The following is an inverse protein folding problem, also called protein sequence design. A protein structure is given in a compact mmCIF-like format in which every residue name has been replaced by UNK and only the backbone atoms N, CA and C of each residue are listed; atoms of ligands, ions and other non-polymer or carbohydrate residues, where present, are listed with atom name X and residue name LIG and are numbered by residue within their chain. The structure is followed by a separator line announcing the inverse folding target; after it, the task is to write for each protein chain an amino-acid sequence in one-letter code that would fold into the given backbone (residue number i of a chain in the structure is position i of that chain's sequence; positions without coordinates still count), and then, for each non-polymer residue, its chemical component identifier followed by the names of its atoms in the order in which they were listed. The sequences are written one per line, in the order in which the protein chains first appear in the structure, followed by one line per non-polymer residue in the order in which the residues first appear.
data_IF_477574608485
#
_entry.id   IF_477574608485
#
_cell.length_a   1.000
_cell.length_b   1.000
_cell.length_c   1.000
_cell.angle_alpha   90.00
_cell.angle_beta   90.00
_cell.angle_gamma   90.00
#
_symmetry.space_group_name_H-M   'P 1'
#
loop_
_entity.id
_entity.type
_entity.pdbx_description
1 polymer ?
#
# COMPACT_ATOMS: atom_id res chain seq x y z
N UNK A 1 -51.13 22.14 -14.97
CA UNK A 1 -50.22 23.15 -14.78
C UNK A 1 -49.19 22.80 -13.58
N UNK A 2 -49.01 21.58 -13.73
CA UNK A 2 -47.65 20.99 -14.40
C UNK A 2 -46.16 21.61 -13.13
N UNK A 3 -46.28 20.64 -11.99
CA UNK A 3 -45.08 20.43 -11.24
C UNK A 3 -43.88 19.72 -11.36
N UNK A 4 -43.15 20.27 -12.55
CA UNK A 4 -42.34 19.61 -12.83
C UNK A 4 -41.38 19.10 -11.91
N UNK A 5 -41.19 17.76 -11.34
CA UNK A 5 -40.45 16.94 -10.34
C UNK A 5 -38.68 17.02 -11.51
N UNK A 6 -38.06 17.96 -10.63
CA UNK A 6 -36.54 18.12 -10.97
C UNK A 6 -35.87 16.34 -10.95
N UNK A 7 -35.43 15.74 -11.77
CA UNK A 7 -34.64 14.70 -11.86
C UNK A 7 -33.40 15.04 -11.51
N UNK A 8 -33.01 15.27 -10.09
CA UNK A 8 -31.44 15.24 -9.24
C UNK A 8 -31.23 14.30 -10.09
N UNK A 9 -29.72 14.83 -10.58
CA UNK A 9 -28.57 13.41 -11.00
C UNK A 9 -28.22 12.98 -9.68
N UNK A 10 -28.12 11.74 -9.63
CA UNK A 10 -27.49 11.20 -8.04
C UNK A 10 -26.21 11.95 -8.29
N UNK A 11 -25.33 12.96 -6.90
CA UNK A 11 -24.49 13.12 -6.99
C UNK A 11 -23.37 11.92 -6.46
N UNK A 12 -22.52 11.73 -7.01
CA UNK A 12 -21.26 10.82 -6.37
C UNK A 12 -20.12 11.02 -6.09
N UNK A 13 -19.48 10.83 -5.21
CA UNK A 13 -18.31 11.27 -4.63
C UNK A 13 -17.27 9.93 -4.49
N UNK A 14 -16.00 10.54 -4.95
CA UNK A 14 -14.67 9.51 -5.02
C UNK A 14 -14.19 9.77 -4.18
N UNK A 15 -13.94 9.06 -2.62
CA UNK A 15 -12.80 8.99 -2.00
C UNK A 15 -11.84 8.83 -2.03
N UNK A 16 -10.30 10.15 -1.76
CA UNK A 16 -9.33 9.10 -1.57
C UNK A 16 -8.73 9.49 -0.35
N UNK A 17 -8.08 8.55 0.03
CA UNK A 17 -7.05 8.40 1.07
C UNK A 17 -5.34 8.12 0.95
N UNK A 18 -4.66 9.18 1.63
CA UNK A 18 -3.18 9.10 1.37
C UNK A 18 -2.59 8.17 2.72
N UNK A 19 -1.86 6.90 2.35
CA UNK A 19 -1.54 6.28 3.72
C UNK A 19 0.57 6.61 3.56
N UNK A 20 0.94 7.25 3.96
CA UNK A 20 2.68 6.79 4.02
C UNK A 20 2.87 5.67 4.28
N UNK A 21 3.93 4.99 4.56
CA UNK A 21 4.43 3.84 4.76
C UNK A 21 4.85 3.69 5.99
N UNK A 22 4.66 2.38 6.87
CA UNK A 22 4.67 2.42 8.18
C UNK A 22 6.43 3.08 8.45
N UNK A 23 6.91 2.43 9.62
CA UNK A 23 7.90 2.41 10.01
C UNK A 23 9.52 0.95 9.20
N UNK A 24 10.16 1.86 9.01
CA UNK A 24 11.26 1.34 7.97
C UNK A 24 12.47 0.99 8.59
N UNK A 25 13.12 -0.41 8.62
CA UNK A 25 14.57 -1.06 9.34
C UNK A 25 15.36 0.18 9.55
N UNK A 26 16.04 0.64 8.49
CA UNK A 26 16.83 1.33 8.46
C UNK A 26 16.90 2.88 9.33
N UNK A 27 15.88 3.52 9.43
CA UNK A 27 15.55 4.12 11.02
C UNK A 27 15.79 3.47 12.20
N UNK A 28 16.22 2.11 12.57
CA UNK A 28 16.34 1.39 13.48
C UNK A 28 17.97 1.07 13.60
N UNK A 29 18.31 0.38 12.65
CA UNK A 29 19.34 -0.48 12.22
C UNK A 29 20.69 0.39 11.64
N UNK A 30 21.31 1.38 12.44
CA UNK A 30 22.52 1.85 12.05
C UNK A 30 23.41 1.48 11.17
N UNK A 31 23.72 -0.21 10.98
CA UNK A 31 24.38 -0.68 10.63
C UNK A 31 23.52 -1.46 8.69
N UNK A 32 22.04 -1.21 8.60
CA UNK A 32 21.68 -1.44 7.39
C UNK A 32 21.98 -1.04 6.23
N UNK A 33 22.77 -0.29 6.22
CA UNK A 33 23.02 0.83 4.89
C UNK A 33 24.25 0.10 4.11
N UNK A 34 24.85 -0.65 5.52
CA UNK A 34 25.76 -1.34 5.05
C UNK A 34 26.07 -2.55 4.76
N UNK A 35 25.11 -3.31 5.21
CA UNK A 35 24.69 -4.73 5.08
C UNK A 35 24.13 -4.91 3.89
N UNK A 36 23.07 -4.25 3.77
CA UNK A 36 21.48 -4.95 2.59
C UNK A 36 22.19 -4.64 1.34
N UNK A 37 21.65 -5.28 0.89
CA UNK A 37 22.00 -5.68 -0.69
C UNK A 37 21.34 -4.82 -1.20
N UNK A 38 20.17 -4.53 -1.10
CA UNK A 38 19.22 -3.24 -1.55
C UNK A 38 19.12 -1.77 0.00
N UNK A 39 20.17 -1.25 0.02
CA UNK A 39 19.85 -0.04 0.89
C UNK A 39 18.61 0.72 0.61
N UNK A 40 18.80 1.31 -0.57
CA UNK A 40 17.46 2.20 -1.07
C UNK A 40 15.91 1.72 -0.98
N UNK A 41 15.65 -0.01 -0.76
CA UNK A 41 14.79 -0.19 -0.82
C UNK A 41 14.26 -1.17 0.77
N UNK A 42 14.63 -0.39 2.08
CA UNK A 42 14.59 -0.85 3.04
C UNK A 42 12.92 -1.47 3.68
N UNK A 43 12.83 -2.88 4.16
CA UNK A 43 11.50 -3.63 4.65
C UNK A 43 11.19 -2.60 5.73
N UNK A 44 10.20 -2.78 6.19
CA UNK A 44 9.06 -2.62 7.50
C UNK A 44 9.63 -3.17 8.07
N UNK A 45 10.02 -2.43 9.73
CA UNK A 45 10.46 -3.52 11.17
C UNK A 45 8.65 -3.91 11.56
N UNK A 46 8.77 -4.86 12.40
CA UNK A 46 7.23 -5.31 13.14
C UNK A 46 6.03 -4.73 13.01
N UNK A 47 7.14 -3.67 13.86
CA UNK A 47 6.27 -2.15 14.46
C UNK A 47 5.76 -1.69 13.51
N UNK A 48 6.25 -1.45 12.56
CA UNK A 48 5.75 -0.87 11.31
C UNK A 48 4.73 -1.65 10.28
N UNK A 49 4.47 -2.88 10.55
CA UNK A 49 3.42 -3.55 10.01
C UNK A 49 2.29 -3.41 10.89
N UNK A 50 2.74 -4.05 12.21
CA UNK A 50 1.66 -3.72 12.96
C UNK A 50 0.94 -2.11 13.16
N UNK A 51 1.44 -0.79 12.60
CA UNK A 51 1.18 0.21 12.57
C UNK A 51 0.28 0.65 11.41
N UNK A 52 0.39 -0.31 9.87
CA UNK A 52 -0.07 -0.50 9.27
C UNK A 52 -1.38 -1.36 9.21
N UNK A 53 -1.18 -2.49 10.16
CA UNK A 53 -2.77 -3.49 9.98
C UNK A 53 -3.45 -2.50 10.82
N UNK A 54 -2.91 -1.70 12.07
CA UNK A 54 -3.69 -1.15 12.82
C UNK A 54 -4.55 0.37 12.32
N UNK A 55 -3.70 1.05 11.46
CA UNK A 55 -4.16 2.08 10.50
C UNK A 55 -5.61 1.37 9.67
N UNK A 56 -5.54 0.65 8.82
CA UNK A 56 -6.55 -0.26 8.00
C UNK A 56 -7.70 -0.63 8.78
N UNK A 57 -7.20 -1.07 10.01
CA UNK A 57 -8.50 -1.43 11.02
C UNK A 57 -9.39 -0.06 11.45
N UNK A 58 -8.53 0.92 11.90
CA UNK A 58 -9.10 1.99 11.88
C UNK A 58 -10.20 2.75 11.12
N UNK A 59 -9.52 2.73 9.94
CA UNK A 59 -10.08 2.98 8.07
C UNK A 59 -11.26 2.17 8.30
N UNK A 60 -11.60 1.18 8.29
CA UNK A 60 -12.80 0.28 8.41
C UNK A 60 -13.82 0.78 9.35
N UNK A 61 -13.18 1.59 10.10
CA UNK A 61 -14.29 1.10 11.45
C UNK A 61 -15.08 2.63 11.75
N UNK A 62 -13.59 3.51 10.74
CA UNK A 62 -14.06 5.35 11.28
C UNK A 62 -14.99 5.78 9.75
N UNK A 63 -14.38 4.92 8.68
CA UNK A 63 -15.09 5.64 7.39
C UNK A 63 -16.93 4.69 6.76
N UNK A 64 -17.49 5.84 6.72
CA UNK A 64 -18.74 5.50 6.52
C UNK A 64 -18.75 4.97 5.14
N UNK A 65 -17.99 4.83 4.36
CA UNK A 65 -17.81 3.95 3.28
C UNK A 65 -16.77 2.89 3.19
N UNK A 66 -16.99 2.20 2.08
CA UNK A 66 -15.86 0.98 1.91
C UNK A 66 -14.86 1.22 0.92
N UNK A 67 -13.45 1.28 1.14
CA UNK A 67 -11.89 0.84 0.05
C UNK A 67 -12.03 0.38 -0.83
N UNK A 68 -12.55 0.14 -1.96
CA UNK A 68 -12.58 -0.81 -3.15
C UNK A 68 -10.65 -0.72 -3.60
N UNK A 69 -9.93 0.00 -3.44
CA UNK A 69 -8.71 0.18 -4.34
C UNK A 69 -7.84 0.60 -3.21
N UNK A 70 -6.68 -0.24 -3.65
CA UNK A 70 -5.11 -0.13 -3.29
C UNK A 70 -4.16 0.10 -4.16
N UNK A 71 -3.33 1.58 -4.07
CA UNK A 71 -2.84 1.91 -5.12
C UNK A 71 -1.27 2.08 -4.37
N UNK A 72 -0.52 1.36 -4.49
CA UNK A 72 0.82 1.46 -3.74
C UNK A 72 2.62 1.47 -4.84
N UNK A 73 3.30 1.94 -3.96
CA UNK A 73 4.93 2.18 -4.35
C UNK A 73 5.18 0.86 -4.70
N UNK A 74 6.20 0.74 -5.71
CA UNK A 74 7.07 -0.83 -6.01
C UNK A 74 7.97 -1.00 -4.18
N UNK A 75 8.09 0.38 -3.75
CA UNK A 75 9.23 -0.04 -2.57
C UNK A 75 8.79 -0.72 -1.89
N UNK A 76 9.44 -1.47 -0.90
CA UNK A 76 9.07 -2.67 -0.33
C UNK A 76 8.20 -2.34 1.01
N UNK A 77 8.89 -1.21 1.78
CA UNK A 77 7.87 -0.73 2.74
C UNK A 77 6.30 -0.31 2.28
N UNK A 78 6.38 0.05 1.16
CA UNK A 78 4.91 0.78 1.24
C UNK A 78 4.21 -0.94 0.85
N UNK A 79 4.68 -1.90 -0.02
CA UNK A 79 4.01 -3.07 -0.31
C UNK A 79 3.78 -3.75 0.70
N UNK A 80 4.81 -3.59 2.34
CA UNK A 80 4.71 -4.37 3.21
C UNK A 80 3.05 -3.32 3.81
N UNK A 81 3.36 -2.28 3.87
CA UNK A 81 2.50 -1.54 4.73
C UNK A 81 0.92 -1.80 3.92
N UNK A 82 0.63 -1.73 2.45
CA UNK A 82 -0.19 -2.11 1.99
C UNK A 82 -1.04 -3.32 1.74
N UNK A 83 -0.24 -4.49 1.69
CA UNK A 83 -0.76 -5.85 2.27
C UNK A 83 -1.35 -5.93 4.14
N UNK A 84 -0.64 -5.11 4.72
CA UNK A 84 -1.12 -5.00 6.04
C UNK A 84 -2.70 -4.14 6.29
N UNK A 85 -2.18 -3.40 5.83
CA UNK A 85 -3.99 -2.60 5.60
C UNK A 85 -4.95 -3.37 4.87
N UNK A 86 -4.45 -3.69 3.22
CA UNK A 86 -5.77 -3.92 3.09
C UNK A 86 -6.30 -5.76 3.09
N UNK A 87 -5.77 -6.24 4.23
CA UNK A 87 -5.99 -7.37 5.24
C UNK A 87 -7.11 -6.91 6.09
N UNK A 88 -6.52 -5.43 6.56
CA UNK A 88 -7.58 -4.85 7.77
C UNK A 88 -8.84 -4.51 7.19
N UNK A 89 -8.26 -3.83 6.02
CA UNK A 89 -9.89 -3.06 5.24
C UNK A 89 -10.94 -4.27 5.44
N UNK A 90 -10.29 -5.39 4.58
CA UNK A 90 -11.40 -6.87 4.42
C UNK A 90 -11.40 -7.51 5.20
N UNK A 91 -10.75 -7.47 6.45
CA UNK A 91 -11.46 -8.44 7.44
C UNK A 91 -12.31 -9.00 7.47
N UNK A 92 -12.96 -10.20 7.78
CA UNK A 92 -14.00 -10.78 7.95
C UNK A 92 -15.28 -10.41 9.35
N UNK A 93 -13.89 -10.56 10.47
CA UNK A 93 -14.18 -10.15 11.55
C UNK A 93 -13.20 -8.93 12.23
N UNK A 94 -13.82 -8.64 13.51
CA UNK A 94 -13.05 -8.06 14.29
C UNK A 94 -12.22 -8.65 15.04
N UNK A 95 -10.99 -8.95 15.08
CA UNK A 95 -10.06 -10.07 15.67
C UNK A 95 -9.45 -8.63 16.41
N UNK A 96 -9.93 -8.74 18.15
CA UNK A 96 -8.87 -7.60 18.97
C UNK A 96 -7.38 -7.49 19.19
N UNK A 97 -7.08 -8.95 19.05
CA UNK A 97 -6.00 -9.41 19.62
C UNK A 97 -4.84 -9.57 18.24
N UNK A 98 -5.53 -9.47 17.07
CA UNK A 98 -5.09 -9.04 16.23
C UNK A 98 -3.95 -8.10 15.84
N UNK A 99 -2.18 -8.20 15.57
CA UNK A 99 -1.49 -6.85 15.57
C UNK A 99 -1.22 -6.85 14.06
N UNK A 100 -1.22 -7.96 13.49
CA UNK A 100 -1.26 -8.32 11.67
C UNK A 100 -2.00 -8.84 11.36
N UNK A 101 -1.65 -8.79 9.80
CA UNK A 101 -2.91 -9.57 8.83
C UNK A 101 -2.33 -11.12 8.69
N UNK A 102 -1.42 -11.52 9.57
CA UNK A 102 -0.83 -13.46 9.34
C UNK A 102 -2.18 -13.93 9.76
N UNK A 103 -2.57 -13.92 10.83
CA UNK A 103 -3.77 -14.45 11.28
C UNK A 103 -5.02 -14.62 11.41
N UNK A 104 -5.41 -13.39 10.42
CA UNK A 104 -6.79 -12.71 10.25
C UNK A 104 -7.52 -13.30 8.73
N UNK A 105 -8.61 -13.81 8.95
CA UNK A 105 -9.32 -14.27 7.99
C UNK A 105 -10.14 -12.83 7.25
N UNK A 106 -10.09 -12.76 6.01
CA UNK A 106 -10.28 -11.91 5.24
C UNK A 106 -11.13 -12.48 3.30
N UNK A 107 -11.73 -11.48 3.03
CA UNK A 107 -12.74 -11.46 1.48
C UNK A 107 -11.91 -10.56 0.72
N UNK A 108 -10.92 -11.23 -0.20
CA UNK A 108 -10.21 -10.50 -1.11
C UNK A 108 -11.43 -10.35 -2.52
N UNK A 109 -12.64 -10.21 -2.54
CA UNK A 109 -13.74 -9.50 -3.12
C UNK A 109 -13.46 -8.33 -2.98
N UNK A 110 -13.67 -7.76 -1.52
CA UNK A 110 -14.03 -6.45 -0.86
C UNK A 110 -13.25 -5.43 -1.72
N UNK A 111 -12.14 -5.98 -1.80
CA UNK A 111 -10.56 -5.20 -2.19
C UNK A 111 -9.62 -5.25 -3.18
N UNK A 112 -9.21 -4.30 -4.19
CA UNK A 112 -8.12 -4.84 -4.97
C UNK A 112 -7.09 -3.93 -4.50
N UNK A 113 -5.69 -4.49 -5.48
CA UNK A 113 -4.84 -3.89 -5.36
C UNK A 113 -3.93 -3.95 -6.46
N UNK A 114 -3.20 -2.89 -6.44
CA UNK A 114 -2.09 -2.63 -7.83
C UNK A 114 -0.91 -1.60 -7.53
N UNK A 115 -0.07 -2.47 -8.02
CA UNK A 115 1.58 -1.75 -7.76
C UNK A 115 1.86 -0.74 -9.13
N UNK A 116 2.34 0.36 -8.62
CA UNK A 116 2.57 1.58 -10.00
C UNK A 116 3.71 2.31 -9.38
N UNK A 117 4.33 2.11 -10.42
CA UNK A 117 5.37 2.89 -10.93
C UNK A 117 5.52 4.65 -10.41
N UNK A 118 4.25 5.13 -10.57
CA UNK A 118 3.92 6.23 -10.60
C UNK A 118 3.85 6.94 -9.42
N UNK A 119 3.73 6.13 -8.24
CA UNK A 119 3.65 6.38 -6.98
C UNK A 119 5.23 6.24 -6.46
N UNK A 120 6.35 5.87 -6.96
CA UNK A 120 7.60 5.96 -6.34
C UNK A 120 7.83 7.00 -5.87
N UNK A 121 8.77 7.32 -4.67
CA UNK A 121 9.27 8.36 -4.22
C UNK A 121 10.21 8.77 -5.15
N UNK A 122 10.29 10.11 -5.18
CA UNK A 122 11.15 10.96 -6.06
C UNK A 122 12.74 9.71 -5.68
N UNK A 123 12.88 9.61 -7.10
CA UNK A 123 13.78 8.82 -7.91
C UNK A 123 15.56 9.78 -7.65
N UNK A 124 15.51 10.63 -6.67
CA UNK A 124 16.71 11.90 -6.76
C UNK A 124 17.32 11.69 -5.68
N UNK A 125 18.63 12.62 -5.83
CA UNK A 125 19.68 12.70 -5.36
C UNK A 125 19.03 13.17 -3.79
N UNK A 126 17.99 13.90 -3.46
CA UNK A 126 17.67 14.60 -2.75
C UNK A 126 16.96 14.16 -1.52
N UNK A 127 15.95 13.20 -1.73
CA UNK A 127 15.50 12.35 -1.41
C UNK A 127 15.83 11.00 -1.16
N UNK A 128 16.65 10.37 -2.10
CA UNK A 128 17.20 9.39 -1.54
C UNK A 128 18.97 9.42 -1.90
N UNK A 129 19.61 8.88 -0.03
CA UNK A 129 20.60 9.40 -0.37
C UNK A 129 21.67 8.66 -1.18
N UNK A 130 22.99 10.27 -1.58
CA UNK A 130 23.14 9.38 -3.11
C UNK A 130 24.77 7.94 -2.71
N UNK A 131 24.45 7.91 -1.26
CA UNK A 131 25.65 6.47 -0.89
C UNK A 131 24.60 6.04 -0.70
N UNK A 132 23.50 5.54 -0.94
CA UNK A 132 22.47 4.34 -0.93
C UNK A 132 21.52 3.98 -2.09
N UNK A 133 21.45 4.94 -3.30
CA UNK A 133 21.63 5.02 -4.51
C UNK A 133 22.16 3.63 -5.27
N UNK A 134 21.21 2.92 -6.12
CA UNK A 134 21.98 2.29 -7.33
C UNK A 134 23.12 2.99 -8.26
N UNK A 135 24.13 1.99 -7.94
CA UNK A 135 25.49 2.77 -8.91
C UNK A 135 24.80 2.85 -10.38
N UNK A 136 24.03 1.54 -10.81
CA UNK A 136 23.78 1.15 -11.97
C UNK A 136 22.36 1.67 -12.31
N UNK A 137 21.97 2.57 -11.55
CA UNK A 137 20.49 3.23 -12.22
C UNK A 137 19.68 2.18 -11.74
N UNK A 138 19.57 0.57 -11.52
CA UNK A 138 18.84 -0.12 -11.63
C UNK A 138 18.13 -0.31 -10.42
N UNK A 139 16.74 0.30 -10.06
CA UNK A 139 15.87 0.08 -9.06
C UNK A 139 15.63 -1.31 -8.63
N UNK A 140 15.78 -2.11 -9.44
CA UNK A 140 15.72 -3.55 -9.90
C UNK A 140 14.34 -4.59 -9.14
N UNK A 141 13.00 -3.33 -9.49
CA UNK A 141 11.80 -3.55 -9.34
C UNK A 141 10.90 -4.42 -9.82
N UNK A 142 10.97 -5.36 -9.25
CA UNK A 142 10.13 -6.70 -9.85
C UNK A 142 8.64 -6.47 -9.41
N UNK A 143 7.90 -6.78 -10.58
CA UNK A 143 6.00 -6.29 -10.62
C UNK A 143 5.68 -7.30 -9.61
N UNK A 144 5.90 -8.43 -10.26
CA UNK A 144 5.68 -9.85 -9.86
C UNK A 144 5.99 -9.99 -8.62
N UNK A 145 6.89 -9.92 -8.15
CA UNK A 145 7.33 -10.19 -7.01
C UNK A 145 6.82 -9.36 -5.63
N UNK A 146 6.65 -8.06 -6.00
CA UNK A 146 5.91 -7.21 -5.49
C UNK A 146 4.48 -7.35 -5.21
N UNK A 147 3.95 -8.22 -6.05
CA UNK A 147 2.43 -8.36 -5.83
C UNK A 147 2.17 -9.22 -5.53
N UNK A 148 3.44 -10.53 -6.17
CA UNK A 148 3.36 -11.73 -5.03
C UNK A 148 3.04 -11.77 -3.50
N UNK A 149 3.84 -10.20 -2.79
CA UNK A 149 3.02 -9.86 -1.60
C UNK A 149 1.82 -9.13 -0.83
N UNK A 150 1.32 -8.85 -1.48
CA UNK A 150 0.05 -8.70 -1.77
C UNK A 150 -1.16 -9.39 -1.08
N UNK A 151 -2.25 -9.43 -0.25
CA UNK A 151 -2.76 -10.27 0.60
C UNK A 151 -3.35 -11.30 -1.25
N UNK A 152 -3.52 -12.65 -1.03
CA UNK A 152 -4.01 -13.58 -2.07
C UNK A 152 -4.94 -13.11 -2.37
N UNK A 153 -5.52 -13.23 -4.38
CA UNK A 153 -6.88 -12.87 -4.67
C UNK A 153 -7.30 -11.48 -5.01
N UNK A 154 -6.36 -10.60 -4.08
CA UNK A 154 -6.44 -8.83 -4.16
C UNK A 154 -5.78 -8.54 -5.26
N UNK A 155 -5.12 -8.65 -5.75
CA UNK A 155 -4.31 -8.17 -6.56
C UNK A 155 -5.03 -8.04 -8.20
N UNK A 156 -5.39 -7.01 -8.72
CA UNK A 156 -5.85 -6.16 -9.67
C UNK A 156 -5.78 -6.62 -10.79
N UNK A 157 -5.58 -7.76 -12.10
CA UNK A 157 -5.35 -8.22 -13.30
C UNK A 157 -6.01 -7.62 -14.32
N UNK A 158 -7.03 -6.61 -13.76
CA UNK A 158 -7.50 -5.92 -15.12
C UNK A 158 -7.20 -4.48 -15.36
N UNK A 159 -6.14 -4.01 -14.65
CA UNK A 159 -5.76 -2.94 -14.69
C UNK A 159 -4.52 -2.59 -15.54
N UNK A 160 -4.30 -1.60 -16.63
CA UNK A 160 -3.21 -1.41 -17.26
C UNK A 160 -2.55 -0.64 -15.97
N UNK A 161 -0.64 -0.49 -15.70
CA UNK A 161 -0.68 0.44 -14.99
C UNK A 161 0.00 2.00 -15.65
N UNK A 162 -0.62 3.20 -14.99
CA UNK A 162 -0.10 4.15 -15.91
C UNK A 162 1.25 4.22 -16.29
N UNK A 163 2.10 3.87 -15.61
CA UNK A 163 4.14 4.15 -16.50
C UNK A 163 4.43 2.94 -16.48
N UNK A 164 4.84 2.38 -17.26
CA UNK A 164 5.70 1.30 -17.68
C UNK A 164 7.10 1.31 -17.14
N UNK A 165 7.95 0.26 -16.78
CA UNK A 165 9.04 0.50 -16.23
C UNK A 165 9.88 0.77 -17.54
N UNK A 166 11.00 2.06 -17.41
CA UNK A 166 11.89 2.70 -18.20
C UNK A 166 13.51 2.11 -18.05
#
# INVERSE_FOLDING_TARGET
MDSTSKNETPEYYQNVVVMRHGDRIDNFDPLWTLTAQRPWDPPLVQEGRVRSFCTGRKFRNLFKYPLHRVFVSPFLRCVQTAAEAAIALSAVDDSPEALTGESVSFDPSKIKASVEYGLCEMMSRMAIRLDVAPKDGNWGFNISEREAMLPAGTVDKNVERVYKEV
#
